data_IF_522209897466
#
_entry.id   IF_522209897466
#
_cell.length_a   1.000
_cell.length_b   1.000
_cell.length_c   1.000
_cell.angle_alpha   90.00
_cell.angle_beta   90.00
_cell.angle_gamma   90.00
#
_symmetry.space_group_name_H-M   'P 1'
#
loop_
_entity.id
_entity.type
_entity.pdbx_description
1 polymer ?
#
# COMPACT_ATOMS: atom_id res chain seq x y z
N UNK A 1 2.40 8.30 0.80
CA UNK A 1 3.25 8.48 -0.56
C UNK A 1 2.07 9.30 -1.80
N UNK A 2 2.60 10.14 -2.15
CA UNK A 2 1.33 11.36 -3.21
C UNK A 2 0.86 10.69 -4.29
N UNK A 3 -0.16 10.82 -4.89
CA UNK A 3 -0.67 10.54 -5.62
C UNK A 3 -0.45 11.41 -7.02
N UNK A 4 0.67 11.26 -7.58
CA UNK A 4 0.95 11.97 -9.00
C UNK A 4 1.90 11.15 -10.06
N UNK A 5 2.22 11.75 -11.67
CA UNK A 5 2.86 10.93 -12.22
C UNK A 5 4.22 10.94 -12.27
N UNK A 6 4.94 11.42 -10.53
CA UNK A 6 6.37 11.56 -10.40
C UNK A 6 6.49 10.16 -9.20
N UNK A 7 5.29 9.22 -8.99
CA UNK A 7 5.42 8.08 -8.33
C UNK A 7 6.32 6.77 -9.60
N UNK A 8 6.75 6.22 -9.33
CA UNK A 8 8.10 5.01 -9.71
C UNK A 8 6.67 3.78 -10.01
N UNK A 9 6.50 3.56 -11.48
CA UNK A 9 5.23 2.50 -11.41
C UNK A 9 6.27 1.64 -11.52
N UNK A 10 5.17 0.34 -10.74
CA UNK A 10 5.76 -0.85 -10.51
C UNK A 10 6.01 -1.34 -12.73
N UNK A 11 7.47 -2.64 -12.65
CA UNK A 11 7.75 -2.62 -13.81
C UNK A 11 6.30 -3.37 -14.31
N UNK A 12 5.89 -3.00 -15.70
CA UNK A 12 4.55 -3.49 -16.59
C UNK A 12 3.46 -2.68 -16.53
N UNK A 13 3.26 -1.69 -15.30
CA UNK A 13 2.24 -1.17 -15.10
C UNK A 13 2.30 0.15 -15.69
N UNK A 14 1.71 1.11 -16.04
CA UNK A 14 1.85 2.53 -16.63
C UNK A 14 1.77 3.21 -15.74
N UNK A 15 2.26 4.44 -16.15
CA UNK A 15 2.82 5.61 -15.14
C UNK A 15 1.35 6.25 -14.83
N UNK A 16 1.03 6.97 -14.07
CA UNK A 16 -0.33 7.83 -13.74
C UNK A 16 0.30 8.90 -14.90
N UNK A 17 -1.13 9.06 -15.52
CA UNK A 17 -1.24 10.44 -15.95
C UNK A 17 -2.80 11.15 -15.85
N UNK A 18 -2.27 12.21 -15.22
CA UNK A 18 -3.06 13.48 -15.59
C UNK A 18 -3.55 14.64 -16.47
N UNK A 19 -4.78 14.67 -17.19
CA UNK A 19 -5.09 15.64 -17.86
C UNK A 19 -6.40 16.70 -17.68
N UNK A 20 -5.67 17.88 -17.72
CA UNK A 20 -6.97 18.71 -17.05
C UNK A 20 -8.01 18.49 -18.01
N UNK A 21 -9.26 18.66 -17.56
CA UNK A 21 -10.15 18.96 -18.51
C UNK A 21 -11.04 20.30 -18.10
N UNK A 22 -10.91 21.12 -17.01
CA UNK A 22 -10.89 22.34 -16.87
C UNK A 22 -10.01 23.09 -15.80
N UNK A 23 -9.73 24.35 -16.11
CA UNK A 23 -8.90 25.26 -15.34
C UNK A 23 -10.12 26.21 -14.49
N UNK A 24 -9.35 26.56 -13.16
CA UNK A 24 -10.14 28.06 -13.08
C UNK A 24 -9.81 29.15 -13.69
N UNK A 25 -9.38 29.42 -14.56
CA UNK A 25 -8.85 30.70 -15.29
C UNK A 25 -9.88 30.77 -16.81
N UNK A 26 -10.06 29.45 -17.46
CA UNK A 26 -10.92 29.17 -18.14
C UNK A 26 -12.31 29.04 -17.94
N UNK A 27 -12.64 28.17 -16.67
CA UNK A 27 -14.13 27.69 -16.63
C UNK A 27 -14.61 28.42 -15.26
N UNK A 28 -13.80 29.18 -14.20
CA UNK A 28 -14.12 29.01 -12.79
C UNK A 28 -14.21 27.87 -12.34
N UNK A 29 -13.47 27.04 -12.59
CA UNK A 29 -13.32 25.90 -11.50
C UNK A 29 -12.67 24.37 -12.00
N UNK A 30 -12.10 23.75 -11.49
CA UNK A 30 -10.47 22.82 -11.85
C UNK A 30 -11.43 21.25 -12.12
N UNK A 31 -11.01 20.87 -12.85
CA UNK A 31 -11.72 19.20 -13.16
C UNK A 31 -10.16 18.67 -13.85
N UNK A 32 -9.89 17.47 -13.46
CA UNK A 32 -8.75 16.28 -14.33
C UNK A 32 -9.35 14.98 -14.06
N UNK A 33 -8.91 14.33 -15.43
CA UNK A 33 -8.84 13.29 -16.25
C UNK A 33 -7.89 12.38 -15.46
N UNK A 34 -7.70 11.31 -15.01
CA UNK A 34 -7.06 10.50 -14.14
C UNK A 34 -6.72 8.90 -15.00
N UNK A 35 -5.78 8.67 -15.81
CA UNK A 35 -5.45 7.09 -16.25
C UNK A 35 -4.13 6.46 -15.02
N UNK A 36 -4.88 5.19 -14.36
CA UNK A 36 -3.65 4.65 -13.76
C UNK A 36 -3.77 3.41 -13.52
N UNK A 37 -2.60 2.44 -13.20
CA UNK A 37 -2.87 1.04 -12.83
C UNK A 37 -3.69 1.17 -11.42
N UNK A 38 -4.91 0.57 -10.96
CA UNK A 38 -4.98 0.35 -9.73
C UNK A 38 -4.25 -0.42 -8.89
N UNK A 39 -3.37 -0.57 -8.80
CA UNK A 39 -1.92 -1.20 -7.86
C UNK A 39 -1.10 -0.13 -8.10
N UNK A 40 -1.12 1.09 -7.53
CA UNK A 40 -0.70 2.12 -7.90
C UNK A 40 -0.79 3.12 -6.70
N UNK A 41 0.53 3.53 -5.97
CA UNK A 41 0.61 4.81 -4.83
C UNK A 41 -0.14 3.47 -3.90
N UNK A 42 -1.04 3.92 -2.97
CA UNK A 42 -1.41 3.84 -1.64
C UNK A 42 -3.02 3.17 -2.42
N UNK A 43 -3.32 2.29 -2.22
CA UNK A 43 -4.14 1.28 -2.59
C UNK A 43 -4.91 0.09 -2.26
N UNK A 44 -5.39 -0.45 -2.12
CA UNK A 44 -6.23 -2.04 -1.31
C UNK A 44 -6.42 -3.15 -2.90
N UNK A 45 -6.17 -4.12 -2.01
CA UNK A 45 -6.11 -5.44 -2.83
C UNK A 45 -6.94 -6.26 -2.61
N UNK A 46 -8.06 -6.66 -3.26
CA UNK A 46 -9.51 -7.40 -3.16
C UNK A 46 -8.82 -8.90 -2.87
N UNK A 47 -9.39 -10.08 -2.53
CA UNK A 47 -8.99 -11.46 -3.02
C UNK A 47 -8.94 -11.52 -4.47
N UNK A 48 -9.78 -10.91 -5.18
CA UNK A 48 -9.66 -11.16 -6.39
C UNK A 48 -8.06 -10.78 -6.95
N UNK A 49 -7.24 -10.31 -6.66
CA UNK A 49 -6.17 -10.09 -6.99
C UNK A 49 -5.35 -11.26 -7.10
N UNK A 50 -5.23 -11.82 -6.84
CA UNK A 50 -4.34 -13.31 -6.38
C UNK A 50 -5.75 -14.52 -6.98
N UNK A 51 -6.81 -14.51 -6.85
CA UNK A 51 -7.64 -15.64 -6.75
C UNK A 51 -9.32 -15.70 -7.59
N UNK A 52 -8.81 -16.04 -8.51
CA UNK A 52 -9.63 -15.65 -10.40
C UNK A 52 -11.29 -15.72 -9.96
N UNK A 53 -11.71 -16.68 -8.61
CA UNK A 53 -12.95 -16.86 -7.70
C UNK A 53 -13.36 -15.91 -6.67
N UNK A 54 -12.17 -14.67 -5.80
CA UNK A 54 -11.90 -13.75 -5.18
C UNK A 54 -13.15 -13.19 -5.44
N UNK A 55 -13.18 -12.47 -4.18
CA UNK A 55 -14.42 -11.08 -4.43
C UNK A 55 -13.51 -9.85 -4.84
N UNK A 56 -14.40 -9.23 -5.14
CA UNK A 56 -14.19 -7.92 -5.92
C UNK A 56 -14.21 -6.71 -4.77
N UNK A 57 -13.35 -5.95 -5.19
CA UNK A 57 -13.28 -4.67 -3.68
C UNK A 57 -15.26 -4.06 -3.56
N UNK A 58 -15.96 -3.81 -4.85
CA UNK A 58 -17.34 -3.78 -4.57
C UNK A 58 -18.30 -4.58 -4.35
N UNK A 59 -17.55 -5.41 -3.76
CA UNK A 59 -18.45 -6.95 -3.29
C UNK A 59 -17.92 -6.81 -2.02
N UNK A 60 -17.01 -6.19 -1.11
CA UNK A 60 -16.53 -6.36 -0.10
C UNK A 60 -17.36 -5.68 1.23
N UNK A 61 -17.40 -6.75 1.94
CA UNK A 61 -18.34 -5.85 3.42
C UNK A 61 -17.52 -4.81 3.77
N UNK A 62 -18.44 -3.24 3.86
CA UNK A 62 -17.97 -2.54 4.28
C UNK A 62 -17.14 -1.89 5.78
N UNK A 63 -17.53 -3.22 6.56
CA UNK A 63 -16.96 -3.47 7.59
C UNK A 63 -15.09 -3.64 7.82
N UNK A 64 -14.98 -4.12 6.86
CA UNK A 64 -13.36 -4.50 6.37
C UNK A 64 -12.87 -3.14 6.03
N UNK A 65 -13.23 -2.36 6.04
CA UNK A 65 -12.31 -0.77 5.37
C UNK A 65 -12.33 -0.22 6.93
N UNK A 66 -12.91 -0.35 7.96
CA UNK A 66 -12.72 0.01 9.29
C UNK A 66 -12.55 -0.81 10.68
N UNK A 67 -11.92 -0.21 11.56
CA UNK A 67 -11.62 -0.80 12.52
C UNK A 67 -10.30 -0.94 13.30
N UNK A 68 -10.01 -1.51 14.59
CA UNK A 68 -8.76 -1.34 15.05
C UNK A 68 -7.65 -1.95 14.43
N UNK A 69 -6.64 -1.54 14.46
CA UNK A 69 -5.32 -1.58 14.07
C UNK A 69 -4.27 -0.99 14.82
N UNK A 70 -3.01 -2.35 14.76
CA UNK A 70 -2.19 -2.35 15.54
C UNK A 70 -0.97 -1.91 14.62
N UNK A 71 -0.14 -0.95 15.15
CA UNK A 71 0.99 0.14 14.47
C UNK A 71 2.19 -1.35 15.22
N UNK A 72 3.02 -1.82 14.25
CA UNK A 72 4.26 -2.61 14.67
C UNK A 72 5.43 -1.67 13.98
N UNK A 73 6.29 -0.78 14.55
CA UNK A 73 7.22 -0.31 14.24
C UNK A 73 8.49 -1.05 13.88
N UNK A 74 8.58 -1.14 12.61
CA UNK A 74 9.98 -1.40 12.29
C UNK A 74 10.83 -0.92 11.62
N UNK A 75 11.04 0.81 12.04
CA UNK A 75 12.06 1.40 11.47
C UNK A 75 13.11 1.21 11.66
N UNK A 76 13.23 0.39 12.67
CA UNK A 76 14.93 0.60 13.15
C UNK A 76 15.53 -1.36 13.16
N UNK A 77 13.94 -1.91 12.71
CA UNK A 77 14.10 -3.61 12.41
C UNK A 77 14.20 -3.91 10.75
N UNK A 78 13.81 -3.43 10.19
CA UNK A 78 13.13 -3.48 8.67
C UNK A 78 14.74 -3.31 7.52
N UNK A 79 15.17 -4.01 7.06
CA UNK A 79 16.18 -4.00 6.14
C UNK A 79 15.49 -4.45 4.36
N UNK A 80 16.36 -3.80 3.63
CA UNK A 80 16.33 -4.67 2.61
C UNK A 80 16.61 -5.44 1.80
N UNK A 81 15.35 -6.16 1.38
CA UNK A 81 15.84 -7.86 0.53
C UNK A 81 16.17 -8.49 2.24
N UNK A 82 15.74 -8.55 3.70
CA UNK A 82 15.45 -9.39 4.78
C UNK A 82 14.09 -9.39 4.66
N UNK A 83 14.06 -10.70 5.15
CA UNK A 83 12.60 -11.34 5.91
C UNK A 83 12.82 -10.73 7.15
N UNK A 84 10.90 -10.01 7.61
CA UNK A 84 9.85 -9.70 8.59
C UNK A 84 10.05 -11.25 9.15
N UNK A 85 10.20 -11.75 10.34
CA UNK A 85 9.91 -12.60 11.35
C UNK A 85 9.03 -12.19 12.30
N UNK A 86 8.15 -13.57 12.69
CA UNK A 86 7.28 -13.08 14.05
C UNK A 86 7.92 -12.46 15.09
N UNK A 87 9.21 -12.76 15.41
CA UNK A 87 10.17 -11.76 16.13
C UNK A 87 10.14 -10.93 16.70
N UNK A 88 10.49 -10.13 15.30
CA UNK A 88 10.90 -8.88 14.46
C UNK A 88 9.39 -8.02 15.00
N UNK A 89 8.13 -8.94 14.28
CA UNK A 89 7.03 -8.16 14.42
C UNK A 89 6.75 -7.80 15.77
N UNK A 90 6.85 -9.18 16.75
CA UNK A 90 6.54 -8.56 17.90
C UNK A 90 7.54 -7.50 18.99
N UNK A 91 8.88 -7.67 18.32
CA UNK A 91 9.92 -6.71 18.75
C UNK A 91 9.72 -5.23 18.41
N UNK A 92 8.43 -5.14 17.38
CA UNK A 92 8.20 -4.13 16.76
C UNK A 92 6.83 -3.54 17.44
N UNK A 93 6.30 -4.53 18.38
CA UNK A 93 4.83 -4.26 19.16
C UNK A 93 3.58 -4.63 18.59
N UNK A 94 3.61 -6.18 18.04
CA UNK A 94 2.85 -6.90 17.62
C UNK A 94 1.83 -7.21 19.37
N UNK A 95 0.64 -7.15 18.90
CA UNK A 95 0.18 -7.67 20.90
C UNK A 95 -0.36 -9.56 20.25
N UNK A 96 -0.66 -10.03 21.37
CA UNK A 96 -0.84 -11.17 21.43
C UNK A 96 -2.05 -11.41 20.60
N UNK A 97 -1.77 -12.75 20.12
CA UNK A 97 -3.17 -13.86 19.54
C UNK A 97 -4.23 -13.16 19.26
N UNK A 98 -4.57 -13.25 20.87
CA UNK A 98 -6.01 -13.25 21.27
C UNK A 98 -6.78 -11.57 20.07
N UNK A 99 -5.53 -11.02 20.18
CA UNK A 99 -6.25 -9.41 19.79
C UNK A 99 -6.25 -9.71 18.33
N UNK A 100 -5.34 -10.39 18.09
CA UNK A 100 -5.15 -10.51 16.32
C UNK A 100 -6.32 -10.64 15.03
N UNK A 101 -7.31 -11.31 15.79
CA UNK A 101 -8.66 -11.93 15.26
C UNK A 101 -9.40 -10.79 14.81
N UNK A 102 -9.84 -10.52 13.62
CA UNK A 102 -10.56 -9.81 12.88
C UNK A 102 -9.41 -8.21 13.08
N UNK A 103 -8.56 -7.89 13.19
CA UNK A 103 -7.78 -6.57 13.60
C UNK A 103 -6.67 -6.77 12.29
N UNK A 104 -6.43 -5.33 12.12
CA UNK A 104 -5.57 -4.98 11.30
C UNK A 104 -4.29 -4.87 11.50
N UNK A 105 -3.06 -4.83 10.90
CA UNK A 105 -1.69 -4.80 11.46
C UNK A 105 -1.17 -3.46 10.45
N UNK A 106 -0.88 -2.69 10.83
CA UNK A 106 0.26 -1.45 10.00
C UNK A 106 1.69 -2.35 10.40
N UNK A 107 1.95 -2.58 9.54
CA UNK A 107 3.96 -2.66 9.62
C UNK A 107 4.39 -1.48 8.97
N UNK A 108 5.08 -0.35 9.95
CA UNK A 108 5.32 0.28 10.04
C UNK A 108 6.80 0.59 9.24
N UNK A 109 7.83 0.57 8.46
CA UNK A 109 9.12 0.93 8.39
C UNK A 109 9.35 2.08 7.89
N UNK A 110 8.93 3.35 7.45
CA UNK A 110 9.08 4.59 6.39
C UNK A 110 9.39 3.80 5.41
N UNK A 111 9.34 2.98 4.74
CA UNK A 111 9.85 2.47 3.39
C UNK A 111 9.72 2.97 1.80
N UNK A 112 8.50 3.97 1.78
CA UNK A 112 8.23 4.34 0.52
C UNK A 112 8.26 6.41 1.00
N UNK A 113 8.95 6.97 2.08
CA UNK A 113 9.02 8.23 2.21
C UNK A 113 10.21 8.63 1.57
N UNK A 114 11.04 8.06 1.47
CA UNK A 114 12.67 8.60 0.66
C UNK A 114 12.90 7.96 -1.31
N UNK A 115 11.95 6.91 -1.38
CA UNK A 115 11.92 5.95 -2.32
C UNK A 115 11.41 6.21 -3.41
N UNK A 116 9.65 6.54 -2.75
CA UNK A 116 8.32 6.88 -3.84
C UNK A 116 8.85 7.10 -5.29
N UNK A 117 9.57 7.95 -5.67
CA UNK A 117 9.83 8.34 -7.08
C UNK A 117 11.34 7.81 -7.73
N UNK A 118 11.92 6.95 -6.86
CA UNK A 118 13.04 6.45 -7.02
C UNK A 118 13.13 4.76 -7.47
N UNK A 119 13.90 4.44 -8.77
CA UNK A 119 13.63 2.74 -8.66
C UNK A 119 14.14 2.13 -8.15
N UNK A 120 14.71 2.19 -6.76
CA UNK A 120 13.87 1.60 -5.17
C UNK A 120 13.04 1.27 -4.24
N UNK A 121 12.18 1.72 -4.52
CA UNK A 121 10.45 1.63 -4.41
C UNK A 121 10.10 0.09 -4.42
N UNK A 122 10.30 -0.49 -5.40
CA UNK A 122 10.08 -2.12 -5.43
C UNK A 122 11.27 -2.63 -5.08
N UNK A 123 12.51 -2.27 -5.33
CA UNK A 123 13.86 -3.06 -4.95
C UNK A 123 14.20 -3.65 -3.20
N UNK A 124 14.01 -4.80 -3.41
CA UNK A 124 14.45 -5.59 -1.73
C UNK A 124 13.29 -4.68 -1.15
N UNK A 125 12.01 -5.17 -1.20
CA UNK A 125 10.84 -5.00 -0.73
C UNK A 125 11.24 -5.60 0.77
N UNK A 126 10.15 -5.08 2.16
CA UNK A 126 10.53 -5.71 3.13
C UNK A 126 9.25 -6.83 2.85
N UNK A 127 9.19 -8.15 3.10
CA UNK A 127 8.26 -9.49 3.23
C UNK A 127 8.18 -10.35 4.34
N UNK A 128 7.38 -10.70 4.46
CA UNK A 128 7.35 -11.51 6.31
C UNK A 128 8.04 -12.94 5.62
N UNK A 129 8.44 -13.50 6.23
CA UNK A 129 9.17 -14.96 6.32
C UNK A 129 7.69 -15.69 6.23
N UNK A 130 8.18 -16.67 5.76
CA UNK A 130 7.85 -17.97 5.46
C UNK A 130 8.11 -18.76 6.93
N UNK A 131 6.95 -18.72 7.55
CA UNK A 131 7.53 -20.17 8.56
C UNK A 131 6.72 -21.54 8.10
N UNK A 132 7.71 -22.26 7.99
CA UNK A 132 7.89 -23.65 7.78
C UNK A 132 7.59 -24.67 9.01
#
# INVERSE_FOLDING_TARGET
MPFSPSVTALEGHPNISMEPITTHKADGRSNTKIVFSIHTSTHIDSPQHFYSDGTTIDQMDLGIFYGKTYVCDLRQIAKPGHPLTIDDLKAGGLPNEDKLRNNRILMYADWAASRWTGPDLYKGNMYLSEET
#
